data_IF_386646687546
#
_entry.id   IF_386646687546
#
_cell.length_a   1.000
_cell.length_b   1.000
_cell.length_c   1.000
_cell.angle_alpha   90.00
_cell.angle_beta   90.00
_cell.angle_gamma   90.00
#
_symmetry.space_group_name_H-M   'P 1'
#
loop_
_entity.id
_entity.type
_entity.pdbx_description
1 polymer ?
#
# COMPACT_ATOMS: atom_id res chain seq x y z
N UNK A 1 -2.97 -8.98 -11.12
CA UNK A 1 -4.21 -8.28 -10.73
C UNK A 1 -3.40 -7.62 -9.17
N UNK A 2 -3.37 -6.44 -8.70
CA UNK A 2 -3.23 -5.87 -7.99
C UNK A 2 -4.20 -4.87 -7.59
N UNK A 3 -5.07 -4.66 -6.89
CA UNK A 3 -6.38 -3.71 -6.59
C UNK A 3 -6.13 -3.40 -5.54
N UNK A 4 -5.95 -1.83 -5.07
CA UNK A 4 -6.29 -0.83 -3.91
C UNK A 4 -7.66 -0.99 -3.49
N UNK A 5 -8.48 -1.21 -2.26
CA UNK A 5 -9.63 -1.12 -2.01
C UNK A 5 -9.67 0.31 -0.89
N UNK A 6 -10.90 0.89 -0.87
CA UNK A 6 -11.38 1.55 0.73
C UNK A 6 -12.81 1.50 0.95
N UNK A 7 -13.12 1.80 1.62
CA UNK A 7 -14.93 1.88 1.93
C UNK A 7 -15.50 2.38 1.10
N UNK A 8 -15.24 3.68 0.19
CA UNK A 8 -15.99 4.29 -0.98
C UNK A 8 -15.43 3.39 -2.00
N UNK A 9 -14.85 1.90 -2.30
CA UNK A 9 -14.52 1.49 -3.78
C UNK A 9 -13.23 1.40 -3.56
N UNK A 10 -13.36 0.43 -5.08
CA UNK A 10 -11.80 0.78 -5.87
C UNK A 10 -11.00 1.98 -5.69
N UNK A 11 -9.86 1.90 -5.21
CA UNK A 11 -8.86 3.55 -5.55
C UNK A 11 -8.47 3.03 -6.94
N UNK A 12 -7.43 2.34 -7.11
CA UNK A 12 -6.98 1.81 -8.00
C UNK A 12 -6.70 0.10 -8.06
N UNK A 13 -6.39 -0.03 -9.35
CA UNK A 13 -5.64 -1.72 -10.11
C UNK A 13 -4.76 -1.81 -10.92
N UNK A 14 -3.99 -2.40 -10.95
CA UNK A 14 -2.65 -3.17 -11.86
C UNK A 14 -2.76 -4.07 -12.18
N UNK A 15 -3.12 -4.45 -13.75
CA UNK A 15 -2.51 -5.98 -14.12
C UNK A 15 -1.19 -5.68 -14.82
N UNK A 16 -0.23 -6.47 -14.29
CA UNK A 16 0.96 -7.20 -14.58
C UNK A 16 0.87 -8.47 -15.08
N UNK A 17 1.64 -9.21 -16.07
CA UNK A 17 2.01 -10.01 -16.45
C UNK A 17 2.63 -10.79 -15.26
N UNK A 18 2.68 -12.11 -15.19
CA UNK A 18 3.11 -12.69 -14.26
C UNK A 18 2.91 -12.47 -12.68
N UNK A 19 4.01 -12.96 -11.40
CA UNK A 19 3.78 -12.46 -10.07
C UNK A 19 3.67 -11.41 -9.83
N UNK A 20 3.91 -10.74 -8.83
CA UNK A 20 4.06 -9.32 -8.00
C UNK A 20 4.80 -9.74 -7.61
N UNK A 21 6.25 -9.07 -8.08
CA UNK A 21 7.60 -9.12 -6.78
C UNK A 21 7.41 -8.02 -6.09
N UNK A 22 7.92 -7.86 -5.21
CA UNK A 22 8.61 -6.94 -4.12
C UNK A 22 8.30 -5.80 -4.37
N UNK A 23 9.05 -5.75 -5.80
CA UNK A 23 9.67 -4.58 -6.46
C UNK A 23 8.18 -3.60 -7.16
N UNK A 24 7.81 -4.37 -8.02
CA UNK A 24 6.24 -4.15 -8.73
C UNK A 24 5.32 -3.47 -7.25
N UNK A 25 5.19 -4.39 -6.19
CA UNK A 25 4.53 -4.25 -5.31
C UNK A 25 5.09 -2.90 -4.29
N UNK A 26 6.13 -2.71 -4.20
CA UNK A 26 6.67 -1.11 -3.74
C UNK A 26 6.18 -0.04 -4.55
N UNK A 27 6.58 0.11 -6.12
CA UNK A 27 5.85 1.23 -6.51
C UNK A 27 4.69 1.08 -6.79
N UNK A 28 3.92 0.22 -7.05
CA UNK A 28 2.57 0.37 -6.99
C UNK A 28 2.00 0.72 -5.46
N UNK A 29 2.54 0.18 -4.22
CA UNK A 29 2.37 1.40 -3.04
C UNK A 29 2.50 3.04 -2.86
N UNK A 30 4.05 2.96 -3.23
CA UNK A 30 4.30 4.15 -3.94
C UNK A 30 3.64 5.20 -4.36
N UNK A 31 3.01 4.93 -5.86
CA UNK A 31 2.11 5.41 -6.51
C UNK A 31 0.89 5.81 -5.79
N UNK A 32 -0.14 5.20 -4.89
CA UNK A 32 -1.02 4.98 -3.94
C UNK A 32 -0.61 6.22 -3.59
N UNK A 33 0.63 7.00 -3.07
CA UNK A 33 0.74 7.55 -1.57
C UNK A 33 -0.24 8.93 -1.55
N UNK A 34 -0.09 9.42 -3.08
CA UNK A 34 -1.02 10.55 -2.85
C UNK A 34 -2.63 10.69 -2.53
N UNK A 35 -2.72 9.38 -2.73
CA UNK A 35 -4.53 9.23 -2.41
C UNK A 35 -4.42 8.95 -0.36
N UNK A 36 -3.27 9.13 0.22
CA UNK A 36 -3.27 8.57 1.43
C UNK A 36 -3.08 9.78 2.55
N UNK A 37 -3.55 9.68 3.50
CA UNK A 37 -3.45 10.70 4.25
C UNK A 37 -2.67 10.46 5.20
N UNK A 38 -1.90 11.46 6.61
CA UNK A 38 -1.62 11.26 7.62
C UNK A 38 -2.67 10.52 8.64
N UNK A 39 -2.13 9.93 9.55
CA UNK A 39 -3.12 9.46 10.53
C UNK A 39 -3.31 10.39 11.91
N UNK A 40 -4.76 10.41 12.36
CA UNK A 40 -5.81 9.88 11.77
C UNK A 40 -6.77 10.17 10.83
N UNK A 41 -6.35 11.08 10.00
CA UNK A 41 -6.74 11.14 8.42
C UNK A 41 -7.76 10.15 7.92
N UNK A 42 -8.50 10.39 7.02
CA UNK A 42 -9.78 9.48 6.55
C UNK A 42 -8.62 8.74 5.67
N UNK A 43 -8.41 8.02 4.81
CA UNK A 43 -8.12 6.94 4.19
C UNK A 43 -5.89 6.88 4.86
N UNK A 44 -5.89 6.88 5.37
CA UNK A 44 -4.53 7.03 6.66
C UNK A 44 -4.07 5.73 7.00
N UNK A 45 -4.77 4.53 6.73
CA UNK A 45 -4.58 3.42 7.24
C UNK A 45 -4.29 2.51 6.12
N UNK A 46 -3.47 1.76 5.89
CA UNK A 46 -2.92 0.69 4.94
C UNK A 46 -2.60 -0.57 5.58
N UNK A 47 -4.06 -1.21 4.81
CA UNK A 47 -3.69 -2.76 5.62
C UNK A 47 -3.59 -3.48 4.39
N UNK A 48 -2.45 -4.49 4.67
CA UNK A 48 -1.81 -5.31 4.06
C UNK A 48 -2.38 -6.95 4.45
N UNK A 49 -1.83 -8.09 3.62
CA UNK A 49 -1.68 -9.32 4.32
C UNK A 49 -0.95 -9.28 4.64
N UNK A 50 -0.30 -10.73 5.64
CA UNK A 50 1.04 -10.89 6.25
C UNK A 50 2.00 -11.67 4.83
N UNK A 51 1.68 -11.50 3.74
CA UNK A 51 2.66 -11.67 2.56
C UNK A 51 4.40 -11.42 2.96
N UNK A 52 5.00 -12.46 2.54
CA UNK A 52 6.47 -11.91 3.01
C UNK A 52 7.09 -10.52 2.05
N UNK A 53 6.24 -10.37 0.98
CA UNK A 53 6.72 -9.52 0.13
C UNK A 53 5.97 -7.85 0.78
N UNK A 54 5.48 -7.86 1.48
CA UNK A 54 4.95 -6.72 2.16
C UNK A 54 5.60 -6.31 3.03
N UNK A 55 6.55 -7.14 3.93
CA UNK A 55 7.00 -6.86 4.88
C UNK A 55 8.61 -6.27 4.13
N UNK A 56 8.81 -5.59 4.09
CA UNK A 56 9.78 -4.70 3.65
C UNK A 56 10.42 -3.41 4.11
N UNK A 57 11.43 -3.59 5.17
CA UNK A 57 11.73 -2.15 6.41
C UNK A 57 11.68 -0.89 5.55
N UNK A 58 12.25 -0.69 4.31
CA UNK A 58 12.35 0.58 3.55
C UNK A 58 11.26 1.30 2.81
N UNK A 59 10.16 0.59 2.87
CA UNK A 59 8.59 0.68 2.34
C UNK A 59 7.72 0.90 3.64
N UNK A 60 8.42 0.49 4.79
CA UNK A 60 7.83 1.18 5.87
C UNK A 60 8.30 2.33 6.50
N UNK A 61 9.34 1.88 6.60
CA UNK A 61 9.88 3.65 7.04
C UNK A 61 9.64 4.88 5.53
N UNK A 62 9.40 4.35 4.98
CA UNK A 62 8.96 5.26 3.63
C UNK A 62 8.12 5.64 4.15
N UNK A 63 6.84 4.87 4.36
CA UNK A 63 5.64 5.27 4.52
C UNK A 63 5.36 6.03 5.95
N UNK A 64 5.85 5.74 6.91
CA UNK A 64 5.75 6.44 8.37
C UNK A 64 6.26 8.19 8.29
N UNK A 65 7.49 8.40 6.74
CA UNK A 65 7.89 9.65 6.96
C UNK A 65 6.57 10.52 6.33
N UNK A 66 5.59 10.10 5.98
CA UNK A 66 4.39 10.28 5.16
C UNK A 66 3.45 10.48 6.27
N UNK A 67 3.59 9.77 7.47
CA UNK A 67 2.58 9.96 8.48
C UNK A 67 1.52 8.01 8.08
N UNK A 68 1.43 7.87 7.27
CA UNK A 68 0.52 6.61 6.92
C UNK A 68 1.06 5.73 7.42
N UNK A 69 -0.22 4.91 8.47
CA UNK A 69 0.05 4.30 9.27
C UNK A 69 -0.16 2.71 8.41
N UNK A 70 0.52 1.24 8.65
CA UNK A 70 0.49 0.06 8.55
C UNK A 70 0.08 -0.78 9.13
N UNK A 71 -0.91 -1.33 8.58
CA UNK A 71 -1.21 -2.43 9.76
C UNK A 71 -1.45 -4.01 8.76
N UNK A 72 -0.80 -4.98 9.55
CA UNK A 72 -1.01 -6.18 8.60
C UNK A 72 -2.17 -7.40 9.26
N UNK A 73 -2.52 -8.03 8.57
CA UNK A 73 -3.93 -8.96 8.29
C UNK A 73 -3.55 -10.97 8.84
#
# INVERSE_FOLDING_TARGET
LLPALSLDGIIAVDIMEGGCTKEKFKEFVISQLPQMNSYPQARSVLILDNARIHHDDGLLEYLDAFGVRVEFL
#
